data_IF_036862072163
#
_entry.id   IF_036862072163
#
_cell.length_a   1.000
_cell.length_b   1.000
_cell.length_c   1.000
_cell.angle_alpha   90.00
_cell.angle_beta   90.00
_cell.angle_gamma   90.00
#
_symmetry.space_group_name_H-M   'P 1'
#
loop_
_entity.id
_entity.type
_entity.pdbx_description
1 polymer ?
#
# COMPACT_ATOMS: atom_id res chain seq x y z
N UNK A 1 23.27 25.29 -80.65
CA UNK A 1 22.67 24.54 -79.00
C UNK A 1 23.81 24.64 -78.20
N UNK A 2 23.47 25.15 -77.13
CA UNK A 2 24.09 25.59 -76.17
C UNK A 2 23.02 25.18 -74.94
N UNK A 3 23.41 24.11 -74.31
CA UNK A 3 22.06 23.71 -73.04
C UNK A 3 22.16 24.15 -71.74
N UNK A 4 21.74 25.34 -71.59
CA UNK A 4 21.17 25.95 -69.93
C UNK A 4 20.34 25.50 -69.10
N UNK A 5 19.56 23.95 -69.32
CA UNK A 5 18.57 23.53 -69.02
C UNK A 5 19.21 22.56 -67.35
N UNK A 6 20.61 22.63 -67.27
CA UNK A 6 21.30 20.92 -66.48
C UNK A 6 21.92 22.00 -65.06
N UNK A 7 21.82 23.26 -64.95
CA UNK A 7 22.82 23.43 -63.56
C UNK A 7 21.37 23.72 -62.62
N UNK A 8 20.57 23.87 -62.98
CA UNK A 8 19.66 24.95 -61.69
C UNK A 8 18.63 23.12 -61.48
N UNK A 9 19.22 22.72 -62.38
CA UNK A 9 18.46 21.10 -61.68
C UNK A 9 19.07 20.01 -60.66
N UNK A 10 20.78 20.59 -60.30
CA UNK A 10 21.59 19.86 -59.81
C UNK A 10 21.73 20.34 -58.24
N UNK A 11 21.50 22.08 -58.11
CA UNK A 11 21.44 22.78 -57.04
C UNK A 11 19.85 22.80 -56.69
N UNK A 12 19.28 22.16 -56.89
CA UNK A 12 17.65 21.70 -56.24
C UNK A 12 17.68 20.60 -55.75
N UNK A 13 18.68 19.34 -56.16
CA UNK A 13 18.59 18.37 -55.35
C UNK A 13 19.66 18.34 -54.24
N UNK A 14 20.20 19.14 -54.14
CA UNK A 14 21.52 19.24 -53.11
C UNK A 14 20.61 19.66 -51.90
N UNK A 15 20.02 21.13 -52.05
CA UNK A 15 19.26 21.43 -51.11
C UNK A 15 17.92 20.36 -50.30
N UNK A 16 18.00 19.77 -50.88
CA UNK A 16 16.27 18.39 -50.28
C UNK A 16 17.25 17.61 -49.82
N UNK A 17 18.27 17.12 -49.81
CA UNK A 17 19.13 16.10 -48.91
C UNK A 17 19.86 16.36 -47.75
N UNK A 18 19.31 17.77 -47.33
CA UNK A 18 19.92 18.54 -45.93
C UNK A 18 19.02 18.27 -44.77
N UNK A 19 17.48 18.31 -45.39
CA UNK A 19 16.40 18.55 -44.40
C UNK A 19 15.90 17.18 -43.79
N UNK A 20 16.84 15.85 -44.23
CA UNK A 20 16.36 14.76 -43.40
C UNK A 20 16.81 13.98 -42.39
N UNK A 21 17.64 14.80 -41.43
CA UNK A 21 18.41 14.68 -40.20
C UNK A 21 17.50 14.56 -38.83
N UNK A 22 16.81 15.19 -39.29
CA UNK A 22 16.18 15.06 -37.42
C UNK A 22 14.53 13.54 -37.45
N UNK A 23 15.75 12.50 -37.35
CA UNK A 23 14.64 11.56 -36.34
C UNK A 23 14.67 11.85 -35.23
N UNK A 24 12.76 11.63 -34.62
CA UNK A 24 12.58 11.48 -33.57
C UNK A 24 13.59 10.28 -33.00
N UNK A 25 14.46 11.46 -31.99
CA UNK A 25 15.26 10.90 -30.99
C UNK A 25 13.77 9.68 -30.16
N UNK A 26 13.85 8.38 -30.34
CA UNK A 26 12.93 7.89 -29.42
C UNK A 26 13.47 8.03 -28.25
N UNK A 27 13.19 9.04 -27.38
CA UNK A 27 13.61 8.22 -25.62
C UNK A 27 12.90 7.20 -24.98
N UNK A 28 13.76 6.87 -25.57
CA UNK A 28 13.96 4.81 -24.63
C UNK A 28 13.73 5.81 -22.90
N UNK A 29 12.67 5.79 -22.26
CA UNK A 29 12.19 5.91 -21.05
C UNK A 29 13.33 4.69 -20.73
N UNK A 30 14.18 4.89 -20.03
CA UNK A 30 15.02 3.64 -19.39
C UNK A 30 13.84 3.14 -18.75
N UNK A 31 13.62 1.46 -19.45
CA UNK A 31 12.66 0.63 -18.34
C UNK A 31 13.91 0.58 -17.30
N UNK A 32 13.53 0.97 -16.47
CA UNK A 32 14.37 0.58 -14.96
C UNK A 32 14.94 -0.80 -15.16
N UNK A 33 16.36 -0.99 -14.99
CA UNK A 33 16.59 -2.76 -14.99
C UNK A 33 15.56 -3.21 -13.88
N UNK A 34 14.78 -4.03 -14.26
CA UNK A 34 13.71 -5.17 -13.63
C UNK A 34 14.80 -5.51 -12.31
N UNK A 35 15.56 -5.59 -12.34
CA UNK A 35 16.40 -5.78 -10.79
C UNK A 35 16.88 -5.09 -9.74
N UNK A 36 16.06 -3.95 -9.90
CA UNK A 36 16.65 -2.57 -9.38
C UNK A 36 14.97 -1.73 -8.31
N UNK A 37 14.07 -2.57 -8.44
CA UNK A 37 12.96 -2.39 -7.99
C UNK A 37 12.50 -0.65 -8.04
N UNK A 38 13.37 0.32 -8.67
CA UNK A 38 13.78 1.77 -8.73
C UNK A 38 12.26 2.29 -8.77
N UNK A 39 11.46 2.01 -9.54
CA UNK A 39 10.24 2.37 -10.66
C UNK A 39 10.37 3.14 -11.70
N UNK A 40 9.52 3.84 -11.99
CA UNK A 40 9.49 4.82 -13.84
C UNK A 40 10.87 6.07 -13.28
N UNK A 41 11.86 6.27 -13.70
CA UNK A 41 12.40 7.54 -13.54
C UNK A 41 12.07 8.47 -14.04
N UNK A 42 11.57 9.68 -13.68
CA UNK A 42 10.91 11.06 -13.91
C UNK A 42 9.55 11.15 -14.09
N UNK A 43 8.34 9.84 -12.89
CA UNK A 43 7.43 9.86 -12.68
C UNK A 43 7.12 10.17 -11.54
N UNK A 44 6.51 11.06 -11.24
CA UNK A 44 6.11 11.16 -9.96
C UNK A 44 5.47 10.39 -8.82
N UNK A 45 6.33 10.49 -7.64
CA UNK A 45 5.89 9.78 -6.50
C UNK A 45 3.93 9.76 -5.94
N UNK A 46 3.51 8.64 -6.05
CA UNK A 46 1.76 8.06 -5.93
C UNK A 46 1.46 6.92 -5.35
N UNK A 47 0.82 7.22 -4.20
CA UNK A 47 -0.02 6.28 -3.69
C UNK A 47 -0.49 4.83 -4.74
N UNK A 48 -0.20 3.73 -4.49
CA UNK A 48 -0.95 2.97 -5.30
C UNK A 48 -1.82 2.75 -4.74
N UNK A 49 -1.92 2.17 -3.63
CA UNK A 49 -2.90 1.58 -2.91
C UNK A 49 -2.66 1.48 -0.95
N UNK A 50 -3.69 1.14 -0.40
CA UNK A 50 -3.65 1.22 1.30
C UNK A 50 -4.32 0.30 2.01
N UNK A 51 -4.37 -0.05 2.84
CA UNK A 51 -4.45 -1.36 3.97
C UNK A 51 -4.55 -0.57 5.31
N UNK A 52 -6.02 -0.07 5.74
CA UNK A 52 -7.38 0.02 5.50
C UNK A 52 -6.88 0.68 3.45
N UNK A 53 -8.27 0.53 2.65
CA UNK A 53 -8.27 1.76 1.63
C UNK A 53 -9.02 2.75 2.09
N UNK A 54 -9.05 3.90 1.61
CA UNK A 54 -9.23 5.23 1.76
C UNK A 54 -10.94 4.97 2.05
N UNK A 55 -11.57 5.78 3.47
CA UNK A 55 -13.19 5.67 3.70
C UNK A 55 -13.09 4.21 3.82
N UNK A 56 -12.58 3.08 4.54
CA UNK A 56 -13.54 1.75 4.58
C UNK A 56 -13.49 1.80 5.97
N UNK A 57 -14.78 1.57 6.19
CA UNK A 57 -15.60 0.83 7.29
C UNK A 57 -15.40 0.17 8.08
N UNK A 58 -15.93 -0.63 9.12
CA UNK A 58 -15.60 -2.24 10.31
C UNK A 58 -14.29 -2.52 10.28
N UNK A 59 -13.39 -1.52 9.84
CA UNK A 59 -11.67 -2.13 9.91
C UNK A 59 -11.55 -3.06 11.56
N UNK A 60 -11.18 -4.23 11.58
CA UNK A 60 -10.88 -4.63 13.18
C UNK A 60 -9.65 -3.86 13.45
N UNK A 61 -9.79 -3.97 15.00
CA UNK A 61 -8.75 -3.48 15.92
C UNK A 61 -7.69 -3.85 15.83
N UNK A 62 -7.21 -5.03 15.47
CA UNK A 62 -5.89 -5.76 14.83
C UNK A 62 -5.66 -5.88 13.48
N UNK A 63 -6.16 -4.79 12.82
CA UNK A 63 -6.02 -5.02 11.39
C UNK A 63 -4.21 -4.59 10.97
N UNK A 64 -3.62 -5.46 9.71
CA UNK A 64 -2.89 -4.71 9.34
C UNK A 64 -2.62 -3.51 8.36
N UNK A 65 -1.81 -2.93 8.51
CA UNK A 65 -2.10 -1.26 7.88
C UNK A 65 -0.91 -0.81 7.14
N UNK A 66 -1.13 -0.41 6.28
CA UNK A 66 0.13 -0.43 5.07
C UNK A 66 -0.25 0.44 4.12
N UNK A 67 0.52 1.17 3.21
CA UNK A 67 0.80 2.26 1.99
C UNK A 67 1.42 1.64 1.58
N UNK A 68 1.47 1.71 -0.28
CA UNK A 68 1.95 1.34 -0.69
C UNK A 68 1.96 2.62 -2.31
N UNK A 69 3.03 2.38 -2.78
CA UNK A 69 3.63 3.45 -3.82
C UNK A 69 4.10 2.51 -5.03
N UNK A 70 3.93 3.67 -6.07
CA UNK A 70 4.66 3.46 -7.40
C UNK A 70 6.04 3.12 -7.91
N UNK A 71 7.04 3.22 -6.91
CA UNK A 71 8.27 3.87 -6.62
C UNK A 71 9.32 3.06 -5.16
N UNK A 72 10.13 2.95 -5.59
CA UNK A 72 10.46 2.53 -4.00
C UNK A 72 10.97 3.27 -2.67
N UNK A 73 10.43 3.55 -1.95
CA UNK A 73 10.55 4.08 -0.75
C UNK A 73 11.09 3.26 0.45
N UNK A 74 11.44 2.10 0.35
CA UNK A 74 12.33 1.51 1.70
C UNK A 74 13.72 1.10 1.79
N UNK A 75 13.88 1.91 0.49
CA UNK A 75 15.50 1.41 0.17
C UNK A 75 16.25 2.81 1.33
N UNK A 76 17.37 2.20 1.60
CA UNK A 76 18.22 2.56 2.68
C UNK A 76 18.62 3.50 2.51
N UNK A 77 18.87 4.06 1.47
CA UNK A 77 19.50 5.72 1.12
C UNK A 77 18.02 6.53 1.46
N UNK A 78 17.09 6.49 1.55
CA UNK A 78 15.69 7.13 1.84
C UNK A 78 14.95 6.71 3.07
N UNK A 79 15.41 5.32 3.88
CA UNK A 79 14.82 5.22 4.78
C UNK A 79 14.51 6.39 5.96
N UNK A 80 15.76 6.78 6.45
CA UNK A 80 15.75 7.67 7.60
C UNK A 80 14.55 8.82 7.24
N UNK A 81 14.32 9.45 6.25
CA UNK A 81 13.71 10.71 5.45
C UNK A 81 11.66 9.88 5.67
N UNK A 82 12.06 9.33 5.02
CA UNK A 82 10.87 8.24 4.99
C UNK A 82 9.72 7.53 5.91
N UNK A 83 10.86 6.56 7.20
CA UNK A 83 10.27 6.54 8.59
C UNK A 83 9.72 7.79 9.10
N UNK A 84 10.10 9.15 8.88
CA UNK A 84 9.26 10.54 9.49
C UNK A 84 8.21 10.99 8.85
N UNK A 85 8.19 10.34 7.30
CA UNK A 85 6.68 10.82 6.61
C UNK A 85 5.76 10.52 6.72
N UNK A 86 5.41 9.20 7.55
CA UNK A 86 3.94 8.48 7.65
C UNK A 86 3.75 8.12 8.72
N UNK A 87 2.52 8.57 9.55
CA UNK A 87 2.46 8.82 10.79
C UNK A 87 0.68 8.28 11.02
N UNK A 88 0.02 7.50 12.00
CA UNK A 88 -1.69 7.73 12.23
C UNK A 88 -1.94 8.11 13.31
N UNK A 89 -3.10 8.89 12.94
CA UNK A 89 -3.84 9.83 14.05
C UNK A 89 -4.70 9.16 14.36
N UNK A 90 -5.85 9.86 15.49
CA UNK A 90 -6.81 9.89 15.99
C UNK A 90 -7.43 11.11 16.61
N UNK A 91 -8.41 11.53 16.17
CA UNK A 91 -9.02 12.71 16.95
C UNK A 91 -7.68 13.80 17.05
N UNK A 92 -7.30 14.16 15.76
CA UNK A 92 -6.21 15.19 16.35
C UNK A 92 -4.95 15.15 17.10
N UNK A 93 -4.82 13.70 17.11
CA UNK A 93 -3.89 13.24 18.02
C UNK A 93 -2.90 11.89 17.42
N UNK A 94 -1.68 12.48 17.47
CA UNK A 94 -0.65 10.79 17.20
C UNK A 94 -1.18 9.93 17.65
N UNK A 95 -1.05 8.81 17.09
CA UNK A 95 -1.29 7.61 17.56
C UNK A 95 0.55 6.84 17.58
N UNK A 96 0.42 6.22 18.50
CA UNK A 96 1.91 6.11 18.52
C UNK A 96 2.06 4.29 18.03
N UNK A 97 2.80 4.11 17.13
CA UNK A 97 3.28 3.36 16.22
C UNK A 97 4.73 3.26 15.37
N UNK A 98 4.92 1.95 15.02
CA UNK A 98 6.26 1.80 14.50
C UNK A 98 6.20 1.69 13.21
N UNK A 99 6.69 2.68 12.52
CA UNK A 99 6.94 2.92 11.25
C UNK A 99 8.30 1.68 10.54
N UNK A 100 7.40 0.78 9.75
CA UNK A 100 8.24 -0.54 9.22
C UNK A 100 8.68 -0.42 8.06
N UNK A 101 10.13 0.10 7.44
CA UNK A 101 10.36 0.07 5.87
C UNK A 101 10.99 -1.36 5.65
N UNK A 102 11.05 -2.52 5.31
CA UNK A 102 11.07 -3.75 5.00
C UNK A 102 12.88 -3.73 3.98
N UNK A 103 13.78 -4.43 4.32
CA UNK A 103 15.25 -4.30 3.96
C UNK A 103 14.80 -4.71 2.59
N UNK A 104 14.70 -4.10 1.06
CA UNK A 104 14.58 -4.56 -0.54
C UNK A 104 15.97 -5.18 -1.18
N UNK A 105 16.17 -5.62 0.00
CA UNK A 105 17.43 -6.45 -0.51
C UNK A 105 16.86 -8.03 -0.09
N UNK A 106 16.39 -7.99 0.86
CA UNK A 106 15.87 -9.22 1.84
C UNK A 106 14.17 -9.29 0.84
N UNK A 107 13.81 -8.68 1.17
CA UNK A 107 12.46 -8.80 0.83
C UNK A 107 12.05 -8.21 -0.20
N UNK A 108 12.41 -7.98 -1.68
CA UNK A 108 12.32 -7.43 -2.40
C UNK A 108 10.88 -7.13 -3.12
N UNK A 109 9.63 -7.60 -2.80
CA UNK A 109 8.34 -7.71 -2.75
C UNK A 109 7.74 -6.44 -2.19
N UNK A 110 8.71 -5.87 -1.05
CA UNK A 110 7.92 -4.77 -0.35
C UNK A 110 8.84 -3.40 -0.18
N UNK A 111 9.54 -3.13 -2.10
CA UNK A 111 10.34 -2.34 -2.30
C UNK A 111 9.57 -0.68 -2.05
N UNK A 112 8.20 -0.93 -2.50
CA UNK A 112 7.08 0.39 -2.70
C UNK A 112 6.19 0.19 -1.37
N UNK A 113 6.36 -0.60 -0.59
CA UNK A 113 5.29 -0.79 0.97
C UNK A 113 5.77 -0.25 2.12
N UNK A 114 5.00 0.53 2.67
CA UNK A 114 5.27 0.88 4.28
C UNK A 114 4.17 0.60 5.01
N UNK A 115 4.75 -0.54 6.15
CA UNK A 115 4.08 -1.01 7.44
C UNK A 115 3.68 -0.14 8.12
N UNK A 116 2.59 0.22 9.01
CA UNK A 116 2.52 0.59 10.13
C UNK A 116 1.95 -0.22 11.34
N UNK A 117 3.05 -0.20 12.19
CA UNK A 117 2.77 -1.21 13.69
C UNK A 117 2.09 -0.48 14.48
N UNK A 118 1.02 -0.32 15.08
CA UNK A 118 0.48 0.46 16.33
C UNK A 118 0.89 -0.48 17.65
N UNK A 119 1.57 0.31 18.42
CA UNK A 119 1.83 -0.54 19.51
C UNK A 119 0.73 -0.97 20.12
N UNK A 120 -0.59 0.07 20.54
CA UNK A 120 -1.74 -0.52 21.10
C UNK A 120 -3.04 -1.06 20.29
N UNK A 121 -3.69 -1.64 20.68
CA UNK A 121 -4.83 -2.23 20.15
C UNK A 121 -5.71 -0.66 19.11
N UNK A 122 -5.96 -0.61 17.91
CA UNK A 122 -7.20 0.63 17.69
C UNK A 122 -8.32 0.32 18.67
N UNK A 123 -9.12 1.82 19.16
CA UNK A 123 -10.11 2.06 19.64
C UNK A 123 -11.21 1.19 18.86
N UNK A 124 -12.07 0.62 19.10
CA UNK A 124 -13.71 0.13 18.27
C UNK A 124 -14.44 1.63 18.45
N UNK A 125 -15.12 1.82 17.05
CA UNK A 125 -15.83 3.02 16.83
C UNK A 125 -14.99 4.43 16.63
N UNK A 126 -13.86 4.12 16.21
CA UNK A 126 -13.05 5.55 16.05
C UNK A 126 -12.72 5.85 14.46
N UNK A 127 -13.01 6.81 14.12
CA UNK A 127 -11.98 7.27 12.86
C UNK A 127 -10.60 7.32 13.10
N UNK A 128 -9.93 6.90 12.27
CA UNK A 128 -8.72 6.74 12.33
C UNK A 128 -8.08 7.64 11.18
N UNK A 129 -6.58 7.99 10.90
CA UNK A 129 -5.97 8.62 9.51
C UNK A 129 -4.95 8.20 9.84
N UNK A 130 -4.20 8.07 8.37
CA UNK A 130 -3.19 7.82 7.87
C UNK A 130 -2.52 8.81 7.59
N UNK A 131 -1.57 9.46 7.68
CA UNK A 131 -0.94 11.18 6.75
C UNK A 131 0.29 10.58 6.53
N UNK A 132 0.43 10.48 4.89
CA UNK A 132 1.87 10.55 4.54
C UNK A 132 2.50 12.01 3.72
N UNK A 133 3.79 12.61 4.11
CA UNK A 133 4.27 13.87 4.10
C UNK A 133 4.87 14.04 2.51
N UNK A 134 4.71 15.19 1.66
CA UNK A 134 5.72 15.55 0.50
C UNK A 134 6.97 15.20 1.08
N UNK A 135 7.54 15.39 2.41
CA UNK A 135 9.13 14.74 2.22
C UNK A 135 9.04 13.24 2.39
N UNK A 136 8.27 12.19 1.56
CA UNK A 136 8.19 11.32 1.26
C UNK A 136 8.79 11.04 0.08
N UNK A 137 10.27 10.42 -0.01
CA UNK A 137 11.15 10.27 -1.25
C UNK A 137 11.16 9.24 -2.18
N UNK A 138 11.23 8.22 -3.02
CA UNK A 138 11.75 7.54 -3.65
C UNK A 138 13.03 7.56 -4.04
N UNK A 139 14.03 6.73 -3.95
CA UNK A 139 15.19 6.18 -4.44
C UNK A 139 15.45 6.78 -5.63
N UNK A 140 14.78 6.78 -6.77
CA UNK A 140 14.61 8.24 -8.05
C UNK A 140 15.01 9.74 -7.82
N UNK A 141 14.36 9.88 -6.64
CA UNK A 141 14.81 11.43 -6.04
C UNK A 141 13.02 12.42 -6.13
N UNK A 142 12.09 11.55 -6.33
CA UNK A 142 10.71 12.24 -6.43
C UNK A 142 10.26 12.01 -5.20
N UNK A 143 8.95 13.34 -5.13
CA UNK A 143 8.28 13.24 -3.92
C UNK A 143 6.88 13.08 -4.17
N UNK A 144 6.10 13.09 -2.94
CA UNK A 144 4.28 13.73 -2.97
C UNK A 144 4.33 14.70 -3.63
N UNK A 145 3.39 14.84 -4.76
CA UNK A 145 3.04 16.50 -5.10
C UNK A 145 2.07 17.08 -3.92
N UNK A 146 1.59 16.38 -2.93
CA UNK A 146 0.29 16.90 -1.82
C UNK A 146 0.31 15.68 -1.21
N UNK A 147 0.25 16.24 0.40
CA UNK A 147 0.05 15.56 1.21
C UNK A 147 -0.93 14.50 0.66
N UNK A 148 -0.92 13.00 1.30
CA UNK A 148 -1.53 11.64 1.03
C UNK A 148 -2.56 11.82 2.72
N UNK A 149 -4.08 11.45 2.57
CA UNK A 149 -4.57 11.21 4.01
C UNK A 149 -5.49 10.38 3.59
N UNK A 150 -5.04 8.60 4.48
CA UNK A 150 -6.37 8.14 3.98
C UNK A 150 -7.21 7.71 5.28
N UNK A 151 -8.18 7.85 5.33
CA UNK A 151 -9.57 7.68 6.70
C UNK A 151 -10.07 6.49 6.33
N UNK A 152 -10.05 6.22 7.67
CA UNK A 152 -10.48 4.83 7.91
C UNK A 152 -11.15 4.64 9.26
N UNK A 153 -12.50 4.20 9.50
CA UNK A 153 -13.03 3.61 10.76
C UNK A 153 -13.43 2.43 11.20
N UNK A 154 -12.75 2.35 12.51
CA UNK A 154 -13.25 1.01 13.06
C UNK A 154 -14.81 0.19 13.30
N UNK A 155 -14.90 -1.10 14.35
CA UNK A 155 -15.93 -2.01 14.23
C UNK A 155 -16.00 -0.80 15.25
N UNK A 156 -17.99 -0.66 15.05
CA UNK A 156 -18.23 0.09 16.07
C UNK A 156 -18.72 -1.16 17.66
N UNK A 157 -18.37 -2.39 17.40
CA UNK A 157 -18.20 -3.25 18.84
C UNK A 157 -17.30 -4.42 18.43
N UNK A 158 -16.02 -5.14 19.09
CA UNK A 158 -15.52 -6.11 18.89
C UNK A 158 -16.65 -7.07 18.98
N UNK A 159 -17.44 -7.82 17.79
CA UNK A 159 -18.10 -8.83 18.04
C UNK A 159 -18.33 -9.99 19.23
N UNK A 160 -18.65 -9.61 20.68
CA UNK A 160 -18.47 -10.40 21.53
C UNK A 160 -19.10 -12.41 20.70
N UNK A 161 -18.28 -13.20 20.89
CA UNK A 161 -18.87 -14.72 20.38
C UNK A 161 -18.88 -14.72 21.77
N UNK A 162 -20.34 -14.83 22.03
CA UNK A 162 -21.14 -15.30 23.66
C UNK A 162 -21.67 -16.53 22.70
N UNK A 163 -20.88 -17.53 22.60
CA UNK A 163 -21.16 -18.86 22.05
C UNK A 163 -21.16 -20.21 22.94
N UNK A 164 -22.09 -19.98 23.88
CA UNK A 164 -22.69 -20.78 24.65
C UNK A 164 -23.56 -20.38 25.29
N UNK A 165 -25.30 -20.15 24.58
CA UNK A 165 -26.05 -20.20 25.69
C UNK A 165 -26.13 -20.62 26.95
N UNK A 166 -26.68 -19.74 27.65
CA UNK A 166 -27.04 -20.53 29.18
C UNK A 166 -27.86 -21.83 28.42
N UNK A 167 -28.81 -21.65 27.97
CA UNK A 167 -29.72 -22.20 27.31
C UNK A 167 -29.11 -23.83 27.37
N UNK A 168 -28.34 -23.91 26.15
CA UNK A 168 -27.83 -24.64 26.07
C UNK A 168 -27.05 -25.52 26.85
N UNK A 169 -26.31 -24.67 27.58
CA UNK A 169 -25.50 -25.30 28.78
C UNK A 169 -26.65 -25.94 29.62
N UNK A 170 -27.75 -25.53 29.98
CA UNK A 170 -28.87 -26.04 31.24
C UNK A 170 -29.25 -27.20 30.72
N UNK A 171 -29.47 -27.41 29.38
CA UNK A 171 -30.18 -28.73 28.34
C UNK A 171 -29.40 -29.91 28.78
N UNK A 172 -27.93 -29.38 28.15
CA UNK A 172 -27.08 -30.56 28.89
C UNK A 172 -27.08 -31.13 30.03
N UNK A 173 -27.02 -30.36 30.80
CA UNK A 173 -26.77 -31.11 32.08
C UNK A 173 -28.38 -31.41 32.74
N UNK A 174 -29.36 -31.03 32.31
CA UNK A 174 -30.38 -31.73 32.96
C UNK A 174 -30.44 -33.16 31.77
N UNK A 175 -30.46 -33.30 30.62
CA UNK A 175 -30.05 -34.02 30.02
C UNK A 175 -29.50 -35.91 30.72
N UNK A 176 -27.96 -35.07 31.24
CA UNK A 176 -27.01 -35.62 31.73
C UNK A 176 -27.63 -36.27 33.11
N UNK A 177 -28.15 -35.30 33.95
CA UNK A 177 -28.82 -35.91 34.93
C UNK A 177 -29.85 -36.72 35.23
N UNK A 178 -30.65 -36.80 33.57
CA UNK A 178 -31.52 -37.86 33.75
C UNK A 178 -31.16 -39.02 33.62
N UNK A 179 -30.29 -38.99 32.77
CA UNK A 179 -29.56 -40.58 32.50
C UNK A 179 -28.95 -41.26 33.55
N UNK A 180 -28.07 -40.44 34.00
CA UNK A 180 -27.67 -40.39 35.78
C UNK A 180 -28.56 -41.46 36.35
N UNK A 181 -29.53 -40.97 36.52
CA UNK A 181 -30.72 -41.06 37.45
C UNK A 181 -31.54 -42.19 36.50
N UNK A 182 -31.36 -42.62 35.57
CA UNK A 182 -32.16 -43.62 34.93
C UNK A 182 -30.87 -44.94 35.09
N UNK A 183 -29.71 -44.54 35.06
CA UNK A 183 -28.81 -45.57 35.40
C UNK A 183 -28.67 -46.12 36.60
N UNK A 184 -28.71 -45.32 37.78
CA UNK A 184 -28.51 -45.74 39.13
C UNK A 184 -30.17 -46.12 39.28
N UNK A 185 -30.92 -46.22 39.25
CA UNK A 185 -32.46 -46.76 39.26
C UNK A 185 -32.53 -48.27 38.95
N UNK A 186 -31.61 -48.33 37.59
CA UNK A 186 -31.79 -49.48 36.92
C UNK A 186 -30.85 -50.44 37.60
N UNK A 187 -29.37 -49.97 38.17
CA UNK A 187 -28.10 -50.80 39.00
C UNK A 187 -28.82 -51.30 39.72
N UNK A 188 -29.88 -50.53 40.93
CA UNK A 188 -30.11 -50.99 42.33
C UNK A 188 -31.58 -51.73 42.09
N UNK A 189 -32.36 -52.34 41.65
CA UNK A 189 -33.03 -53.20 40.98
C UNK A 189 -32.63 -55.10 40.66
#
# INVERSE_FOLDING_TARGET
MKNNCLKTSLTMILSILLMSSFSPILAETPVGDPALNEGAVNSPLTLTSSVPQDGATDVQAFTEISVSFNQNVVNTAVRETNEKAVTLWNKGKQVDADIVLSDDLIDPEDWGTIRINQKDSLKNNQEYIIKVDTTLTSTTGEHLQSPVEIHFTTIKSASSITGTSIAVVTAIVIIAAIIIGVLYKRHNR
#
